data_IF_561757478333
#
_entry.id   IF_561757478333
#
_cell.length_a   1.000
_cell.length_b   1.000
_cell.length_c   1.000
_cell.angle_alpha   90.00
_cell.angle_beta   90.00
_cell.angle_gamma   90.00
#
_symmetry.space_group_name_H-M   'P 1'
#
loop_
_entity.id
_entity.type
_entity.pdbx_description
1 polymer ?
#
# COMPACT_ATOMS: atom_id res chain seq x y z
N UNK A 1 -12.24 21.57 25.09
CA UNK A 1 -11.73 20.14 25.63
C UNK A 1 -10.50 19.95 25.71
N UNK A 2 -9.61 19.68 26.73
CA UNK A 2 -8.13 19.47 26.48
C UNK A 2 -8.12 17.82 26.48
N UNK A 3 -6.56 17.32 26.54
CA UNK A 3 -6.26 16.64 25.97
C UNK A 3 -6.58 14.88 26.69
N UNK A 4 -6.65 15.98 28.31
CA UNK A 4 -6.84 14.88 29.56
C UNK A 4 -8.15 14.85 29.44
N UNK A 5 -9.35 15.63 29.18
CA UNK A 5 -10.53 15.47 29.78
C UNK A 5 -10.94 14.80 28.12
N UNK A 6 -11.01 14.23 27.17
CA UNK A 6 -10.81 13.76 26.00
C UNK A 6 -10.36 12.20 26.45
N UNK A 7 -9.45 12.39 26.74
CA UNK A 7 -8.94 10.77 27.37
C UNK A 7 -9.71 10.12 28.04
N UNK A 8 -10.47 10.73 29.36
CA UNK A 8 -11.18 10.82 30.13
C UNK A 8 -12.58 10.14 29.61
N UNK A 9 -12.66 11.11 28.37
CA UNK A 9 -14.11 10.50 28.21
C UNK A 9 -14.23 9.64 27.04
N UNK A 10 -12.98 9.32 26.61
CA UNK A 10 -12.94 7.67 25.77
C UNK A 10 -12.75 6.55 26.92
N UNK A 11 -12.22 6.88 27.93
CA UNK A 11 -12.05 5.79 28.79
C UNK A 11 -13.60 4.89 29.59
N UNK A 12 -14.38 6.13 29.54
CA UNK A 12 -16.10 5.78 30.11
C UNK A 12 -16.25 5.33 28.84
N UNK A 13 -16.24 5.79 27.73
CA UNK A 13 -16.80 5.31 26.17
C UNK A 13 -16.37 3.94 25.95
N UNK A 14 -15.17 3.57 26.51
CA UNK A 14 -14.71 1.53 26.00
C UNK A 14 -15.13 1.19 27.33
N UNK A 15 -15.41 1.42 28.38
CA UNK A 15 -16.20 0.69 29.37
C UNK A 15 -17.77 0.88 29.10
N UNK A 16 -18.60 2.04 28.78
CA UNK A 16 -20.02 1.44 28.06
C UNK A 16 -20.39 0.64 27.16
N UNK A 17 -19.08 0.83 25.53
CA UNK A 17 -19.37 -0.01 24.86
C UNK A 17 -19.08 -1.46 24.77
N UNK A 18 -17.97 -1.64 25.74
CA UNK A 18 -17.80 -3.13 26.19
C UNK A 18 -19.14 -3.33 27.06
N UNK A 19 -20.10 -2.71 27.38
CA UNK A 19 -21.36 -3.67 28.24
C UNK A 19 -22.29 -3.52 27.19
N UNK A 20 -22.47 -3.28 26.02
CA UNK A 20 -23.12 -3.61 25.07
C UNK A 20 -23.42 -5.02 24.77
N UNK A 21 -24.67 -5.48 24.31
CA UNK A 21 -24.86 -7.06 24.41
C UNK A 21 -26.13 -7.48 23.79
N UNK A 22 -26.76 -6.48 22.71
CA UNK A 22 -27.71 -6.70 21.89
C UNK A 22 -26.99 -6.93 20.18
N UNK A 23 -28.22 -6.53 19.22
CA UNK A 23 -27.89 -6.71 18.27
C UNK A 23 -27.31 -5.86 17.50
N UNK A 24 -26.36 -5.83 16.12
CA UNK A 24 -25.87 -5.02 15.59
C UNK A 24 -26.50 -3.75 15.27
N UNK A 25 -28.52 -3.88 14.53
CA UNK A 25 -29.36 -2.94 14.21
C UNK A 25 -29.64 -2.10 15.53
N UNK A 26 -30.15 -2.70 16.91
CA UNK A 26 -30.44 -1.84 17.72
C UNK A 26 -29.16 -1.37 18.81
N UNK A 27 -27.57 -1.58 18.90
CA UNK A 27 -27.11 -0.87 19.44
C UNK A 27 -25.83 0.07 17.94
N UNK A 28 -26.17 -0.25 17.53
CA UNK A 28 -24.92 0.36 16.09
C UNK A 28 -25.12 2.09 16.63
N UNK A 29 -26.90 2.90 16.31
CA UNK A 29 -27.05 4.11 16.56
C UNK A 29 -26.04 4.57 18.11
N UNK A 30 -26.57 3.99 19.12
CA UNK A 30 -26.30 3.88 20.94
C UNK A 30 -24.59 4.24 20.46
N UNK A 31 -24.09 3.25 20.24
CA UNK A 31 -22.20 3.06 19.97
C UNK A 31 -21.93 4.74 19.58
N UNK A 32 -22.59 4.59 18.12
CA UNK A 32 -22.11 5.62 16.91
C UNK A 32 -22.30 7.21 18.31
N UNK A 33 -23.49 7.53 19.07
CA UNK A 33 -24.21 8.55 19.91
C UNK A 33 -22.95 8.52 20.71
N UNK A 34 -22.84 7.42 21.49
CA UNK A 34 -21.72 7.70 22.47
C UNK A 34 -20.60 7.70 22.27
N UNK A 35 -19.92 7.53 21.03
CA UNK A 35 -18.43 8.08 20.61
C UNK A 35 -18.51 9.22 20.12
N UNK A 36 -19.45 9.65 19.60
CA UNK A 36 -19.57 11.54 19.03
C UNK A 36 -19.62 12.05 20.20
N UNK A 37 -20.41 11.42 21.63
CA UNK A 37 -20.03 12.22 22.62
C UNK A 37 -18.81 12.47 23.66
N UNK A 38 -18.14 11.36 23.17
CA UNK A 38 -16.75 11.76 23.71
C UNK A 38 -15.59 12.16 23.13
N UNK A 39 -16.16 12.10 21.86
CA UNK A 39 -15.27 13.59 21.13
C UNK A 39 -15.98 15.10 20.73
N UNK A 40 -16.60 15.20 22.45
CA UNK A 40 -17.20 16.70 22.41
C UNK A 40 -18.18 16.91 22.18
N UNK A 41 -19.22 16.24 21.23
CA UNK A 41 -20.41 16.46 20.49
C UNK A 41 -21.82 16.26 21.41
N UNK A 42 -22.48 17.30 21.18
CA UNK A 42 -23.67 16.34 22.20
C UNK A 42 -24.34 15.21 21.25
N UNK A 43 -24.33 15.16 20.45
CA UNK A 43 -24.53 13.76 19.81
C UNK A 43 -24.20 13.79 17.77
N UNK A 44 -24.69 12.38 17.70
CA UNK A 44 -24.28 12.65 16.02
C UNK A 44 -25.52 13.41 15.15
N UNK A 45 -26.23 13.55 15.25
CA UNK A 45 -27.12 14.78 14.82
C UNK A 45 -26.55 16.28 15.20
N UNK A 46 -26.11 16.62 15.73
CA UNK A 46 -25.85 17.85 16.34
C UNK A 46 -24.56 18.02 15.31
N UNK A 47 -24.04 16.76 14.68
CA UNK A 47 -22.60 16.88 14.94
C UNK A 47 -23.05 16.79 12.82
N UNK A 48 -23.99 16.99 12.79
CA UNK A 48 -24.35 17.32 11.31
C UNK A 48 -24.15 15.61 10.81
N UNK A 49 -23.97 14.53 11.39
CA UNK A 49 -23.82 13.17 10.78
C UNK A 49 -25.59 12.60 10.49
N UNK A 50 -26.07 11.95 9.64
CA UNK A 50 -27.05 10.90 9.09
C UNK A 50 -26.95 9.48 9.53
N UNK A 51 -27.70 9.09 10.06
CA UNK A 51 -27.70 7.61 10.46
C UNK A 51 -28.57 7.26 9.25
N UNK A 52 -28.48 5.84 8.62
CA UNK A 52 -29.09 5.28 8.04
C UNK A 52 -29.02 5.62 6.42
N UNK A 53 -27.77 6.60 6.26
CA UNK A 53 -27.93 7.15 4.91
C UNK A 53 -27.58 6.20 3.62
N UNK A 54 -28.70 6.50 2.83
CA UNK A 54 -29.25 5.94 2.23
C UNK A 54 -28.62 6.32 0.25
N UNK A 55 -27.57 4.71 -0.14
CA UNK A 55 -26.18 4.92 -0.96
C UNK A 55 -26.84 4.57 -2.79
N UNK A 56 -26.99 5.73 -3.09
CA UNK A 56 -27.39 5.73 -4.75
C UNK A 56 -27.02 4.51 -5.40
N UNK A 57 -27.28 3.32 -6.36
CA UNK A 57 -26.89 2.36 -7.09
C UNK A 57 -26.68 3.31 -8.08
N UNK A 58 -24.91 3.38 -8.82
CA UNK A 58 -25.15 3.78 -10.20
C UNK A 58 -26.35 2.95 -11.22
N UNK A 59 -26.81 3.53 -12.49
CA UNK A 59 -27.30 3.32 -13.17
C UNK A 59 -26.94 0.69 -13.52
N UNK A 60 -26.31 0.59 -13.34
CA UNK A 60 -26.16 -1.01 -13.41
C UNK A 60 -25.84 -2.19 -12.82
N UNK A 61 -27.01 -1.46 -11.31
CA UNK A 61 -27.27 -3.08 -10.57
C UNK A 61 -28.49 -3.12 -9.62
N UNK A 62 -29.27 -4.00 -9.81
CA UNK A 62 -30.17 -4.29 -9.62
C UNK A 62 -31.10 -4.00 -8.19
N UNK A 63 -32.50 -4.22 -8.32
CA UNK A 63 -33.06 -3.39 -7.32
C UNK A 63 -32.81 -3.88 -6.09
N UNK A 64 -32.19 -3.46 -5.10
CA UNK A 64 -32.12 -3.34 -3.74
C UNK A 64 -31.52 -1.91 -3.24
N UNK A 65 -32.11 -1.45 -1.69
CA UNK A 65 -31.61 -0.41 -1.29
C UNK A 65 -30.32 -1.07 -0.48
N UNK A 66 -29.65 -0.29 -0.59
CA UNK A 66 -27.97 -0.72 0.35
C UNK A 66 -28.16 0.91 1.43
N UNK A 67 -28.16 0.83 2.69
CA UNK A 67 -27.51 2.20 3.66
C UNK A 67 -26.23 1.64 4.28
N UNK A 68 -25.66 2.81 4.51
CA UNK A 68 -24.51 3.29 6.01
C UNK A 68 -25.01 2.89 6.72
N UNK A 69 -24.82 2.76 7.80
CA UNK A 69 -24.77 3.23 9.39
C UNK A 69 -24.88 4.58 9.55
N UNK A 70 -23.76 5.53 8.93
CA UNK A 70 -23.48 6.56 9.17
C UNK A 70 -22.61 7.03 8.45
N UNK A 71 -22.94 8.10 8.08
CA UNK A 71 -22.41 9.30 7.15
C UNK A 71 -22.46 10.75 7.85
N UNK A 72 -21.25 10.96 8.17
CA UNK A 72 -20.43 12.73 8.20
C UNK A 72 -20.34 13.28 6.69
N UNK A 73 -21.07 14.11 6.32
CA UNK A 73 -20.41 14.50 4.87
C UNK A 73 -18.91 15.16 5.19
N UNK A 74 -18.58 14.87 4.17
CA UNK A 74 -16.73 15.44 4.09
C UNK A 74 -16.15 15.33 5.40
N UNK A 75 -16.08 14.46 6.19
CA UNK A 75 -15.87 13.76 7.08
C UNK A 75 -15.50 12.34 7.43
N UNK A 76 -16.32 11.37 7.70
CA UNK A 76 -16.33 10.04 7.86
C UNK A 76 -17.57 9.51 7.98
N UNK A 77 -17.49 8.17 6.78
CA UNK A 77 -18.25 7.21 6.61
C UNK A 77 -18.33 5.87 7.57
N UNK A 78 -18.75 5.72 8.41
CA UNK A 78 -19.20 4.73 9.32
C UNK A 78 -20.00 3.41 8.77
N UNK A 79 -19.17 2.19 8.68
CA UNK A 79 -20.45 0.76 8.47
C UNK A 79 -19.89 -0.06 10.00
N UNK A 80 -20.82 -0.36 10.72
CA UNK A 80 -20.79 -1.21 11.44
C UNK A 80 -21.06 -2.89 11.49
N UNK A 81 -20.91 -3.55 11.99
CA UNK A 81 -21.04 -4.95 12.08
C UNK A 81 -21.10 -5.19 13.31
N UNK A 82 -21.60 -7.02 13.48
CA UNK A 82 -22.06 -7.78 14.58
C UNK A 82 -20.75 -8.16 15.36
N UNK A 83 -20.66 -7.87 16.69
CA UNK A 83 -19.29 -8.16 17.59
C UNK A 83 -18.79 -9.76 16.96
N UNK A 84 -17.50 -9.81 16.85
CA UNK A 84 -16.56 -11.03 16.46
C UNK A 84 -16.69 -11.30 15.30
N UNK A 85 -17.47 -10.70 14.11
CA UNK A 85 -17.43 -10.49 12.35
C UNK A 85 -16.28 -10.32 12.35
N UNK A 86 -15.33 -11.04 11.01
CA UNK A 86 -14.11 -10.30 10.52
C UNK A 86 -14.56 -9.43 9.61
N UNK A 87 -13.77 -8.13 10.09
CA UNK A 87 -13.91 -6.75 9.17
C UNK A 87 -13.69 -7.01 7.94
N UNK A 88 -12.92 -7.79 7.29
CA UNK A 88 -11.89 -8.03 6.64
C UNK A 88 -12.82 -8.32 5.02
N UNK A 89 -13.82 -9.17 5.31
CA UNK A 89 -14.95 -9.35 4.67
C UNK A 89 -16.02 -8.23 3.74
N UNK A 90 -16.24 -6.94 4.93
CA UNK A 90 -16.71 -5.87 4.00
C UNK A 90 -15.61 -5.24 3.70
N UNK A 91 -14.97 -4.83 3.47
CA UNK A 91 -13.82 -3.91 2.92
C UNK A 91 -14.87 -4.01 1.50
N UNK A 92 -15.43 -4.32 0.69
CA UNK A 92 -15.56 -4.26 -0.58
C UNK A 92 -17.01 -3.34 -0.76
N UNK A 93 -17.82 -4.12 0.48
CA UNK A 93 -18.92 -3.05 0.73
C UNK A 93 -18.85 -1.49 0.87
N UNK A 94 -18.02 -1.43 1.86
CA UNK A 94 -17.45 0.13 2.43
C UNK A 94 -17.25 0.89 1.28
N UNK A 95 -16.47 0.00 0.50
CA UNK A 95 -15.58 0.89 -0.64
C UNK A 95 -16.35 1.43 -1.62
N UNK A 96 -17.50 0.09 -2.45
CA UNK A 96 -18.83 0.57 -2.73
C UNK A 96 -19.82 1.71 -2.40
N UNK A 97 -19.60 1.60 -1.36
CA UNK A 97 -20.75 3.01 -0.82
C UNK A 97 -19.61 3.87 -0.77
N UNK A 98 -18.66 4.10 -0.42
CA UNK A 98 -17.56 5.14 -0.46
C UNK A 98 -17.68 5.93 -1.78
N UNK A 99 -17.47 5.33 -3.16
CA UNK A 99 -17.35 5.57 -4.44
C UNK A 99 -18.96 5.97 -4.81
N UNK A 100 -19.82 5.95 -3.94
CA UNK A 100 -21.51 6.27 -4.68
C UNK A 100 -21.78 7.31 -3.83
N UNK A 101 -20.78 7.69 -2.78
CA UNK A 101 -21.03 9.25 -2.24
C UNK A 101 -20.27 10.01 -3.17
N UNK A 102 -21.55 10.79 -3.59
CA UNK A 102 -21.21 12.26 -4.52
C UNK A 102 -21.62 13.37 -4.04
N UNK A 103 -21.56 14.79 -3.87
CA UNK A 103 -20.69 15.28 -4.16
C UNK A 103 -19.58 15.14 -2.52
N UNK A 104 -20.33 15.49 -1.96
CA UNK A 104 -19.69 15.08 -0.56
C UNK A 104 -18.84 14.01 -0.03
N UNK A 105 -17.79 13.62 -0.78
CA UNK A 105 -17.58 12.09 -0.19
C UNK A 105 -16.65 12.40 0.78
N UNK A 106 -16.85 11.91 2.06
CA UNK A 106 -16.13 11.64 3.29
C UNK A 106 -14.27 11.66 2.88
N UNK A 107 -13.07 11.68 3.38
CA UNK A 107 -11.83 11.55 3.02
C UNK A 107 -12.07 10.00 3.98
N UNK A 108 -12.51 9.59 5.42
CA UNK A 108 -12.19 8.65 6.06
C UNK A 108 -13.35 7.71 5.61
N UNK A 109 -13.31 6.49 6.00
CA UNK A 109 -14.14 5.48 6.37
C UNK A 109 -13.88 4.51 7.65
N UNK A 110 -14.39 4.43 8.45
CA UNK A 110 -14.34 3.34 9.90
C UNK A 110 -14.99 2.29 9.07
N UNK A 111 -15.29 1.17 9.24
CA UNK A 111 -15.64 0.09 9.59
C UNK A 111 -15.33 -0.67 10.92
N UNK A 112 -16.67 -1.20 11.78
CA UNK A 112 -16.73 -1.08 13.28
C UNK A 112 -17.42 -2.32 13.49
N UNK A 113 -16.63 -3.56 14.66
CA UNK A 113 -17.41 -4.81 14.81
C UNK A 113 -17.48 -4.59 16.20
N UNK A 114 -17.23 -3.16 16.70
CA UNK A 114 -18.26 -2.93 18.48
C UNK A 114 -16.15 -3.02 18.86
N UNK A 115 -15.29 -4.16 18.85
CA UNK A 115 -14.22 -4.67 19.21
C UNK A 115 -13.23 -4.12 18.99
N UNK A 116 -13.10 -3.78 17.15
CA UNK A 116 -12.17 -2.91 17.12
C UNK A 116 -12.67 -2.04 15.47
N UNK A 117 -12.13 -0.86 15.54
CA UNK A 117 -12.04 0.65 14.44
C UNK A 117 -11.10 0.23 13.39
N UNK A 118 -11.39 -0.25 12.24
CA UNK A 118 -10.51 -0.16 11.72
C UNK A 118 -10.59 1.25 10.26
N UNK A 119 -9.59 2.08 10.14
CA UNK A 119 -9.82 3.15 9.57
C UNK A 119 -9.60 2.87 8.02
N UNK A 120 -10.26 3.54 7.23
CA UNK A 120 -9.62 3.46 5.87
C UNK A 120 -9.48 4.90 5.37
N UNK A 121 -8.21 5.34 4.35
CA UNK A 121 -8.33 6.81 3.58
C UNK A 121 -8.26 6.19 1.95
N UNK A 122 -9.20 6.03 1.81
CA UNK A 122 -9.51 5.50 0.33
C UNK A 122 -8.66 6.50 -1.11
N UNK A 123 -8.45 7.67 -0.70
CA UNK A 123 -7.76 8.69 -1.53
C UNK A 123 -6.28 7.93 -1.29
N UNK A 124 -6.17 7.72 -0.32
CA UNK A 124 -4.19 7.40 0.09
C UNK A 124 -3.49 6.55 0.02
N UNK A 125 -4.55 5.89 0.49
CA UNK A 125 -4.07 3.93 0.43
C UNK A 125 -5.61 2.74 0.41
N UNK A 126 -5.45 2.19 -0.53
CA UNK A 126 -7.30 1.61 -1.01
C UNK A 126 -7.35 0.45 -0.25
N UNK A 127 -6.55 -0.39 -0.09
CA UNK A 127 -6.62 -2.43 0.51
C UNK A 127 -6.33 -1.73 2.22
N UNK A 128 -4.75 -1.02 2.37
CA UNK A 128 -5.12 -1.65 4.05
C UNK A 128 -5.72 -0.44 4.69
N UNK A 129 -5.69 -0.49 5.70
CA UNK A 129 -6.79 0.19 6.61
C UNK A 129 -5.19 1.40 7.14
N UNK A 130 -5.08 2.26 7.06
CA UNK A 130 -4.34 3.74 7.58
C UNK A 130 -4.30 3.41 9.73
N UNK A 131 -4.83 2.65 9.88
CA UNK A 131 -5.31 2.39 11.16
C UNK A 131 -6.03 1.56 11.63
N UNK A 132 -5.80 0.87 12.71
CA UNK A 132 -6.74 -0.69 13.26
C UNK A 132 -6.46 -0.42 14.68
N UNK A 133 -7.54 -0.02 15.51
CA UNK A 133 -7.51 0.17 16.74
C UNK A 133 -8.33 -0.48 17.48
N UNK A 134 -8.04 -1.68 18.12
CA UNK A 134 -8.53 -2.39 19.12
C UNK A 134 -9.57 -1.00 20.24
N UNK A 135 -10.56 -1.33 20.22
CA UNK A 135 -11.64 -0.54 21.38
C UNK A 135 -11.03 -0.15 22.78
N UNK A 136 -10.48 -1.34 23.19
CA UNK A 136 -9.43 -0.83 24.79
C UNK A 136 -8.16 -0.16 24.41
N UNK A 137 -7.94 0.13 23.57
CA UNK A 137 -6.48 1.07 23.42
C UNK A 137 -7.33 2.28 22.56
N UNK A 138 -8.43 2.66 22.23
CA UNK A 138 -9.13 3.78 21.38
C UNK A 138 -8.49 5.35 22.90
N UNK A 139 -8.81 5.39 24.23
CA UNK A 139 -7.73 6.55 24.77
C UNK A 139 -6.72 6.85 23.99
N UNK A 140 -5.77 6.25 24.12
CA UNK A 140 -4.04 6.19 24.06
C UNK A 140 -4.07 6.15 22.20
N UNK A 141 -5.01 5.88 22.11
CA UNK A 141 -5.13 6.27 20.01
C UNK A 141 -5.86 7.29 19.56
N UNK A 142 -7.02 8.27 20.34
CA UNK A 142 -7.35 9.46 20.17
C UNK A 142 -7.29 10.09 18.71
N UNK A 143 -5.47 10.70 18.63
CA UNK A 143 -5.42 10.96 17.70
C UNK A 143 -5.73 10.65 16.37
N UNK A 144 -5.75 9.21 16.63
CA UNK A 144 -6.34 8.41 14.70
C UNK A 144 -7.81 8.92 14.40
N UNK A 145 -8.51 9.40 15.84
CA UNK A 145 -9.76 9.66 15.14
C UNK A 145 -9.73 11.45 15.24
N UNK A 146 -8.62 12.32 15.19
CA UNK A 146 -9.10 13.38 15.64
C UNK A 146 -9.66 14.52 14.80
N UNK A 147 -10.22 13.95 13.35
CA UNK A 147 -11.51 14.36 12.79
C UNK A 147 -12.65 14.44 12.78
N UNK A 148 -12.99 13.40 14.14
CA UNK A 148 -14.19 13.32 14.98
C UNK A 148 -14.02 14.67 15.70
N UNK A 149 -13.32 15.54 15.96
CA UNK A 149 -13.38 16.54 17.25
C UNK A 149 -14.11 18.20 16.25
N UNK A 150 -14.85 18.91 16.93
CA UNK A 150 -15.75 19.81 16.68
C UNK A 150 -14.83 20.52 15.83
N UNK A 151 -13.51 20.90 16.11
CA UNK A 151 -12.64 21.43 14.69
C UNK A 151 -12.06 20.07 14.92
N UNK A 152 -12.02 19.82 13.63
CA UNK A 152 -11.44 18.60 12.81
C UNK A 152 -9.73 18.76 12.85
N UNK A 153 -8.86 17.76 12.97
CA UNK A 153 -7.53 18.06 12.97
C UNK A 153 -7.44 17.17 12.29
N UNK A 154 -6.09 17.17 11.56
CA UNK A 154 -5.51 16.21 10.96
C UNK A 154 -5.34 14.97 11.97
N UNK A 155 -5.48 13.92 11.37
CA UNK A 155 -5.32 12.51 12.16
C UNK A 155 -4.04 11.79 12.11
N UNK A 156 -3.49 11.50 13.63
CA UNK A 156 -2.02 10.75 13.31
C UNK A 156 -2.33 9.27 13.18
N UNK A 157 -1.55 8.63 12.20
CA UNK A 157 -2.15 7.09 11.93
C UNK A 157 -0.92 6.24 12.19
N UNK A 158 -1.01 4.92 12.70
CA UNK A 158 0.17 4.43 13.13
C UNK A 158 0.56 3.71 11.88
N UNK A 159 0.11 3.73 11.16
CA UNK A 159 -0.07 2.91 9.57
C UNK A 159 -0.23 3.79 8.26
N UNK A 160 0.09 4.82 8.13
CA UNK A 160 0.49 5.62 6.93
C UNK A 160 1.60 5.65 6.20
N UNK A 161 1.35 4.20 5.82
CA UNK A 161 3.17 3.97 4.25
C UNK A 161 3.02 4.73 3.64
N UNK A 162 1.87 5.46 3.10
CA UNK A 162 2.28 6.34 1.88
C UNK A 162 3.15 8.00 2.49
N UNK A 163 2.97 8.41 4.01
CA UNK A 163 3.90 9.28 4.07
C UNK A 163 5.47 8.83 4.33
N UNK A 164 5.30 7.63 4.91
CA UNK A 164 6.60 7.12 5.43
C UNK A 164 7.69 7.01 3.77
N UNK A 165 6.59 6.29 2.66
CA UNK A 165 7.22 6.17 1.76
C UNK A 165 7.39 7.64 0.92
N UNK A 166 7.03 8.56 1.28
CA UNK A 166 6.96 9.92 0.32
C UNK A 166 8.19 10.50 1.00
N UNK A 167 8.70 9.75 2.64
CA UNK A 167 9.87 10.65 3.33
C UNK A 167 10.69 9.74 2.55
N UNK A 168 10.82 8.04 2.49
CA UNK A 168 12.05 7.49 2.14
C UNK A 168 12.19 7.82 0.49
N UNK A 169 11.39 7.99 -0.32
CA UNK A 169 11.71 8.50 -1.16
C UNK A 169 12.26 9.52 -1.66
N UNK A 170 11.79 10.60 -0.75
CA UNK A 170 12.59 12.11 -0.73
C UNK A 170 13.85 12.17 -0.89
N UNK A 171 14.36 11.11 0.11
CA UNK A 171 16.01 10.95 0.47
C UNK A 171 16.75 10.11 -0.89
N UNK A 172 16.62 9.23 -1.63
CA UNK A 172 16.38 8.72 -2.58
C UNK A 172 16.61 10.09 -3.97
N UNK A 173 15.72 10.19 -3.74
CA UNK A 173 15.44 11.53 -4.92
C UNK A 173 16.51 12.94 -4.54
N UNK A 174 16.60 12.84 -3.09
CA UNK A 174 17.92 13.95 -2.45
C UNK A 174 18.77 13.62 -3.06
N UNK A 175 19.56 12.20 -2.83
CA UNK A 175 20.96 11.83 -3.13
C UNK A 175 21.21 11.49 -4.89
N UNK A 176 20.01 10.76 -5.45
CA UNK A 176 20.12 11.41 -7.09
C UNK A 176 20.18 13.09 -7.83
N UNK A 177 20.03 13.83 -7.28
CA UNK A 177 19.64 15.26 -7.27
C UNK A 177 21.59 15.38 -7.12
N UNK A 178 22.15 15.25 -5.66
CA UNK A 178 23.77 15.00 -5.52
C UNK A 178 24.41 14.54 -6.43
N UNK A 179 24.09 13.36 -6.94
CA UNK A 179 24.71 12.59 -8.04
C UNK A 179 25.05 13.44 -9.35
N UNK A 180 23.93 13.77 -10.02
CA UNK A 180 24.20 14.69 -11.00
C UNK A 180 24.38 16.12 -10.91
N UNK A 181 24.56 16.80 -10.13
CA UNK A 181 24.72 17.80 -9.44
C UNK A 181 26.22 18.49 -10.50
N UNK A 182 26.10 19.52 -11.28
CA UNK A 182 27.05 20.60 -12.18
C UNK A 182 27.85 18.99 -13.14
N UNK A 183 27.11 18.20 -13.11
CA UNK A 183 27.59 17.11 -14.29
C UNK A 183 28.38 16.22 -14.16
N UNK A 184 28.47 15.95 -12.39
CA UNK A 184 29.47 14.91 -11.65
C UNK A 184 29.48 13.69 -12.16
N UNK A 185 28.20 13.23 -12.72
CA UNK A 185 27.82 11.67 -12.94
C UNK A 185 26.39 11.87 -14.26
N UNK A 186 26.75 11.26 -14.81
CA UNK A 186 26.14 11.05 -16.20
C UNK A 186 24.53 10.41 -15.12
N UNK A 187 23.29 11.11 -16.00
CA UNK A 187 22.10 11.00 -15.46
C UNK A 187 21.47 9.61 -15.51
N UNK A 188 21.49 8.77 -16.57
CA UNK A 188 21.14 6.84 -16.46
C UNK A 188 21.81 6.67 -15.80
N UNK A 189 23.65 6.82 -15.39
CA UNK A 189 24.03 6.28 -14.41
C UNK A 189 24.06 6.26 -13.15
N UNK A 190 23.40 7.70 -13.05
CA UNK A 190 22.91 8.11 -11.49
C UNK A 190 21.09 7.46 -11.11
N UNK A 191 20.64 7.19 -12.30
CA UNK A 191 19.14 6.89 -12.04
C UNK A 191 19.08 5.31 -12.03
N UNK A 192 20.08 4.48 -12.59
CA UNK A 192 20.00 3.37 -12.29
C UNK A 192 21.05 2.61 -10.64
N UNK A 193 21.96 3.36 -10.61
CA UNK A 193 22.41 3.18 -9.65
C UNK A 193 21.50 3.64 -8.39
N UNK A 194 20.98 4.54 -8.16
CA UNK A 194 19.99 4.68 -7.48
C UNK A 194 18.56 4.09 -7.23
N UNK A 195 18.28 2.77 -8.38
CA UNK A 195 17.49 2.05 -8.34
C UNK A 195 18.02 1.21 -8.06
N UNK A 196 18.79 0.46 -7.89
CA UNK A 196 20.23 -0.23 -7.10
C UNK A 196 19.88 -0.31 -6.13
N UNK A 197 20.11 0.77 -4.94
CA UNK A 197 20.06 0.85 -3.84
C UNK A 197 19.07 0.69 -3.91
N UNK A 198 18.03 1.38 -4.12
CA UNK A 198 16.25 1.06 -3.70
C UNK A 198 16.08 -0.35 -3.71
N UNK A 199 16.44 -1.35 -4.81
CA UNK A 199 16.22 -2.85 -4.70
C UNK A 199 17.09 -3.16 -3.24
N UNK A 200 18.16 -2.93 -3.24
CA UNK A 200 19.06 -3.67 -1.69
C UNK A 200 18.23 -2.77 -0.65
N UNK A 201 18.08 -2.23 -0.33
CA UNK A 201 17.17 -1.51 1.02
C UNK A 201 15.64 -2.20 1.37
N UNK A 202 14.63 -2.72 -0.13
CA UNK A 202 13.60 -3.47 -0.05
C UNK A 202 13.92 -4.65 0.18
N UNK A 203 15.19 -4.78 -0.44
CA UNK A 203 14.99 -6.26 -0.43
C UNK A 203 15.78 -6.57 0.96
N UNK A 204 16.49 -6.04 2.01
CA UNK A 204 16.75 -6.66 3.28
C UNK A 204 16.19 -5.80 3.90
N UNK A 205 14.89 -5.64 4.34
CA UNK A 205 13.76 -5.44 5.17
C UNK A 205 13.07 -6.20 4.56
N UNK A 206 12.96 -6.73 3.45
CA UNK A 206 11.82 -7.84 2.99
C UNK A 206 12.61 -9.05 3.24
N UNK A 207 14.05 -9.33 4.23
CA UNK A 207 14.42 -10.40 4.54
C UNK A 207 14.79 -11.23 3.37
N UNK A 208 15.21 -10.62 2.04
CA UNK A 208 15.63 -11.33 0.58
C UNK A 208 17.11 -11.42 0.62
N UNK A 209 17.73 -9.93 1.34
CA UNK A 209 19.16 -9.92 1.78
C UNK A 209 19.59 -9.81 3.31
N UNK A 210 20.75 -10.50 3.42
CA UNK A 210 21.29 -10.73 4.35
C UNK A 210 20.86 -9.53 5.41
N UNK A 211 20.30 -9.96 6.75
CA UNK A 211 19.68 -8.43 7.76
C UNK A 211 20.54 -7.37 7.59
N UNK A 212 20.48 -6.39 7.35
CA UNK A 212 20.56 -5.03 7.34
C UNK A 212 22.39 -4.82 6.34
N UNK A 213 22.18 -5.55 5.81
CA UNK A 213 23.79 -5.71 4.99
C UNK A 213 23.94 -4.34 4.08
N UNK A 214 23.13 -3.68 3.42
CA UNK A 214 23.11 -2.57 2.85
C UNK A 214 23.37 -1.26 3.78
N UNK A 215 22.71 -1.43 4.58
CA UNK A 215 22.52 -0.34 5.52
C UNK A 215 24.38 -0.27 6.85
N UNK A 216 24.34 -1.93 7.22
CA UNK A 216 25.92 -1.89 7.85
C UNK A 216 26.77 -1.58 6.35
N UNK A 217 26.83 -1.41 5.60
CA UNK A 217 28.10 -0.90 4.61
C UNK A 217 27.95 0.08 4.76
N UNK A 218 26.53 1.02 4.33
CA UNK A 218 26.73 2.46 4.44
C UNK A 218 26.92 2.73 6.20
N UNK A 219 27.08 2.73 6.91
CA UNK A 219 27.46 2.85 8.28
C UNK A 219 28.97 2.40 8.41
N UNK A 220 29.42 1.71 8.24
CA UNK A 220 30.80 1.50 7.53
C UNK A 220 31.57 2.48 6.84
N UNK A 221 30.94 2.75 5.74
CA UNK A 221 31.81 4.12 5.01
C UNK A 221 31.05 5.53 5.78
N UNK A 222 30.39 5.60 6.55
CA UNK A 222 29.95 6.41 7.40
C UNK A 222 30.99 6.82 8.43
N UNK A 223 31.29 5.38 8.93
CA UNK A 223 32.16 5.76 10.60
C UNK A 223 33.26 5.29 10.23
N UNK A 224 34.19 4.49 9.25
CA UNK A 224 35.33 4.58 9.07
C UNK A 224 36.03 5.08 7.88
N UNK A 225 36.71 6.29 7.67
CA UNK A 225 37.05 7.24 6.38
C UNK A 225 37.73 6.16 5.15
N UNK A 226 38.55 4.97 5.50
CA UNK A 226 39.17 3.77 4.62
C UNK A 226 38.29 3.06 4.17
N UNK A 227 36.71 2.96 4.35
CA UNK A 227 36.13 1.83 3.77
C UNK A 227 35.30 2.91 2.23
N UNK A 228 35.25 2.35 1.22
CA UNK A 228 35.17 3.11 -0.06
C UNK A 228 33.47 2.56 -0.74
N UNK A 229 32.48 3.71 -0.30
CA UNK A 229 31.48 2.79 -0.88
C UNK A 229 30.95 2.52 -2.27
N UNK A 230 32.30 2.70 -2.95
CA UNK A 230 32.47 2.72 -4.42
C UNK A 230 33.03 0.69 -4.76
N UNK A 231 33.52 0.45 -3.45
CA UNK A 231 34.63 -0.64 -3.42
C UNK A 231 33.29 -1.69 -2.91
N UNK A 232 32.47 -1.52 -1.59
CA UNK A 232 31.57 -2.28 -0.80
C UNK A 232 30.22 -2.30 -1.37
N UNK A 233 29.43 -1.31 -1.89
CA UNK A 233 28.34 -1.18 -2.67
C UNK A 233 28.64 -1.91 -3.62
N UNK A 234 29.38 -1.56 -4.70
CA UNK A 234 29.69 -2.20 -6.38
C UNK A 234 30.04 -3.45 -5.67
N UNK A 235 30.59 -4.04 -4.85
CA UNK A 235 30.74 -5.17 -4.69
C UNK A 235 29.66 -6.22 -4.70
N UNK A 236 28.71 -5.40 -3.33
CA UNK A 236 27.25 -6.16 -3.23
C UNK A 236 26.64 -6.21 -4.35
N UNK A 237 26.43 -5.39 -5.39
CA UNK A 237 25.50 -5.40 -6.65
C UNK A 237 26.37 -6.42 -7.97
N UNK A 238 27.87 -6.75 -7.56
CA UNK A 238 28.31 -7.79 -8.37
C UNK A 238 28.03 -9.41 -8.01
N UNK A 239 27.98 -8.78 -6.17
CA UNK A 239 27.06 -10.36 -6.20
C UNK A 239 25.95 -10.56 -6.57
N UNK A 240 24.80 -9.52 -6.41
CA UNK A 240 23.77 -9.67 -6.36
C UNK A 240 23.08 -10.12 -7.89
N UNK A 241 24.31 -9.70 -9.35
CA UNK A 241 24.53 -10.59 -10.46
C UNK A 241 25.03 -11.66 -10.47
N UNK A 242 25.64 -12.19 -9.73
CA UNK A 242 26.03 -13.64 -9.70
C UNK A 242 25.26 -14.69 -9.15
N UNK A 243 24.79 -15.45 -10.18
CA UNK A 243 24.05 -16.83 -10.04
C UNK A 243 25.22 -17.88 -9.05
N UNK A 244 26.43 -18.20 -8.79
CA UNK A 244 27.76 -18.24 -7.82
C UNK A 244 27.27 -17.76 -6.12
N UNK A 245 27.04 -18.05 -5.58
CA UNK A 245 26.69 -17.57 -4.18
C UNK A 245 27.96 -17.31 -4.01
N UNK A 246 28.37 -16.15 -3.10
CA UNK A 246 29.78 -16.10 -2.40
C UNK A 246 30.14 -17.47 -1.32
N UNK A 247 31.37 -17.96 -1.45
CA UNK A 247 31.96 -19.10 -0.78
C UNK A 247 32.16 -18.42 0.83
N UNK A 248 32.38 -17.51 1.29
CA UNK A 248 32.56 -16.47 2.90
C UNK A 248 32.32 -15.02 2.31
N UNK A 249 33.28 -14.26 3.70
CA UNK A 249 33.08 -13.17 3.84
C UNK A 249 31.54 -12.07 3.77
N UNK A 250 31.52 -10.56 3.71
CA UNK A 250 30.52 -9.89 3.49
C UNK A 250 29.40 -10.52 3.19
N UNK A 251 29.39 -10.99 1.89
CA UNK A 251 28.71 -11.05 1.03
C UNK A 251 27.96 -12.90 0.72
N UNK A 252 28.16 -13.41 1.51
CA UNK A 252 27.71 -14.57 2.00
C UNK A 252 26.40 -14.39 2.26
N UNK A 253 25.09 -15.37 1.86
CA UNK A 253 23.94 -15.42 1.77
C UNK A 253 23.39 -14.45 0.94
N UNK A 254 24.23 -13.56 -0.40
CA UNK A 254 23.55 -13.02 -1.28
C UNK A 254 23.05 -13.82 -1.74
N UNK A 255 21.73 -13.68 -2.55
CA UNK A 255 21.47 -14.74 -3.86
C UNK A 255 21.30 -13.79 -5.45
N UNK A 256 21.04 -14.39 -6.03
CA UNK A 256 21.16 -13.96 -7.31
C UNK A 256 19.59 -13.11 -7.83
N UNK A 257 20.11 -11.76 -8.45
CA UNK A 257 18.61 -11.38 -8.79
C UNK A 257 18.70 -11.26 -10.35
N UNK A 258 17.74 -12.08 -10.83
CA UNK A 258 17.99 -12.03 -12.54
C UNK A 258 16.89 -11.12 -13.04
N UNK A 259 16.77 -9.77 -12.74
CA UNK A 259 15.84 -8.99 -13.03
C UNK A 259 16.10 -8.11 -14.19
N UNK A 260 17.90 -8.42 -14.47
CA UNK A 260 18.03 -7.57 -15.31
C UNK A 260 19.00 -6.04 -14.74
N UNK A 261 18.62 -5.81 -13.82
CA UNK A 261 18.46 -4.40 -13.26
C UNK A 261 19.99 -4.25 -13.08
N UNK A 262 20.52 -5.48 -12.43
CA UNK A 262 22.15 -5.55 -11.99
C UNK A 262 23.05 -6.34 -13.33
N UNK A 263 22.57 -6.08 -14.64
CA UNK A 263 22.74 -6.52 -15.31
C UNK A 263 24.25 -5.81 -15.36
N UNK A 264 24.10 -4.46 -15.41
CA UNK A 264 25.09 -3.17 -16.11
C UNK A 264 25.10 -2.69 -14.38
N UNK A 265 26.85 -2.94 -13.98
CA UNK A 265 27.08 -2.30 -12.46
C UNK A 265 28.39 -1.18 -13.03
N UNK A 266 27.75 0.29 -12.61
CA UNK A 266 28.28 1.17 -12.19
C UNK A 266 28.60 1.98 -11.16
N UNK A 267 29.84 1.46 -10.22
CA UNK A 267 30.12 1.90 -8.71
C UNK A 267 30.00 3.31 -9.14
N UNK A 268 29.50 4.13 -7.90
CA UNK A 268 29.52 5.74 -7.61
C UNK A 268 30.43 5.62 -6.80
N UNK A 269 31.31 6.31 -6.36
CA UNK A 269 32.45 7.11 -5.17
C UNK A 269 31.36 7.74 -4.07
N UNK A 270 31.11 7.67 -3.37
CA UNK A 270 29.94 8.47 -2.39
C UNK A 270 30.93 9.26 -1.51
N UNK A 271 30.42 10.91 -1.60
CA UNK A 271 31.26 11.95 -0.64
C UNK A 271 30.12 11.87 0.53
N UNK A 272 31.18 12.79 1.71
CA UNK A 272 30.65 12.50 3.05
C UNK A 272 28.92 12.88 3.03
N UNK A 273 28.56 13.56 2.19
CA UNK A 273 27.18 14.49 2.52
C UNK A 273 26.09 12.99 1.68
N UNK A 274 26.72 12.52 0.41
CA UNK A 274 25.91 11.27 0.18
C UNK A 274 25.66 10.03 0.42
N UNK A 275 26.85 9.63 1.58
CA UNK A 275 27.06 8.75 2.32
C UNK A 275 25.83 9.03 4.03
N UNK A 276 26.07 10.21 3.81
CA UNK A 276 24.83 10.65 5.02
C UNK A 276 23.76 10.56 4.59
N UNK A 277 23.17 10.93 3.56
CA UNK A 277 21.63 10.71 3.18
C UNK A 277 21.21 9.82 2.71
N UNK A 278 21.88 8.90 2.64
CA UNK A 278 21.90 7.10 1.97
C UNK A 278 21.92 6.48 3.46
N UNK A 279 22.98 6.59 4.45
CA UNK A 279 22.47 5.80 5.98
C UNK A 279 21.51 6.68 6.29
N UNK A 280 20.14 7.84 6.13
CA UNK A 280 19.28 8.69 6.45
C UNK A 280 18.56 7.85 5.54
N UNK A 281 18.58 7.54 4.63
CA UNK A 281 17.69 6.20 3.64
C UNK A 281 17.33 5.15 4.33
N UNK A 282 18.90 4.40 4.72
CA UNK A 282 19.02 3.11 5.26
C UNK A 282 17.78 2.91 7.05
N UNK A 283 17.89 4.08 7.12
CA UNK A 283 17.08 4.08 8.59
C UNK A 283 15.59 4.06 8.59
N UNK A 284 14.75 4.23 7.50
CA UNK A 284 13.73 3.39 6.83
C UNK A 284 13.19 2.02 7.13
N UNK A 285 12.06 1.91 7.64
CA UNK A 285 11.44 0.84 7.08
C UNK A 285 11.03 0.19 5.27
N UNK A 286 11.99 0.07 4.75
CA UNK A 286 11.26 -0.22 3.10
C UNK A 286 10.30 -1.69 3.37
N UNK A 287 10.25 -2.35 4.22
CA UNK A 287 8.96 -3.40 3.78
C UNK A 287 7.83 -2.82 4.20
N UNK A 288 7.62 -1.61 4.80
CA UNK A 288 6.14 -0.18 5.09
C UNK A 288 6.54 0.21 3.90
N UNK A 289 7.26 0.64 2.93
CA UNK A 289 7.51 1.17 1.56
C UNK A 289 6.53 0.81 0.91
N UNK A 290 5.28 1.47 -0.37
CA UNK A 290 4.31 1.31 -0.98
C UNK A 290 5.46 1.36 -2.53
N UNK A 291 5.04 0.43 -3.53
CA UNK A 291 6.11 0.28 -4.57
C UNK A 291 5.13 1.55 -5.56
N UNK A 292 3.94 1.64 -5.50
CA UNK A 292 3.48 2.10 -6.22
C UNK A 292 3.89 3.73 -6.26
N UNK A 293 3.92 4.14 -4.77
CA UNK A 293 4.60 5.80 -4.90
C UNK A 293 6.25 5.82 -5.06
N UNK A 294 6.92 4.69 -5.68
CA UNK A 294 8.20 5.17 -6.65
C UNK A 294 8.27 5.91 -7.63
N UNK A 295 7.18 6.60 -7.98
CA UNK A 295 6.61 7.67 -8.91
C UNK A 295 7.49 8.81 -8.78
N UNK A 296 7.51 9.10 -7.32
CA UNK A 296 8.10 10.21 -6.68
C UNK A 296 9.73 9.94 -7.19
N UNK A 297 10.11 8.89 -7.20
CA UNK A 297 11.76 8.76 -7.61
C UNK A 297 12.02 9.30 -9.09
N UNK A 298 10.77 8.77 -9.72
CA UNK A 298 10.67 9.05 -11.20
C UNK A 298 10.61 10.24 -11.66
N UNK A 299 10.18 11.21 -10.75
CA UNK A 299 9.51 12.50 -10.97
C UNK A 299 10.81 13.48 -10.72
N UNK A 300 11.43 12.88 -9.49
CA UNK A 300 12.68 13.43 -9.09
C UNK A 300 13.79 13.06 -10.19
N UNK A 301 14.10 12.23 -10.53
CA UNK A 301 14.94 11.66 -12.22
C UNK A 301 14.53 12.47 -13.45
N UNK A 302 13.20 13.08 -12.94
CA UNK A 302 12.90 14.32 -14.77
C UNK A 302 12.69 15.71 -14.55
N UNK A 303 13.28 16.12 -12.98
CA UNK A 303 12.82 17.55 -12.36
C UNK A 303 14.50 17.84 -11.69
N UNK A 304 15.51 17.93 -12.64
CA UNK A 304 16.53 18.85 -12.30
C UNK A 304 16.20 20.29 -11.90
N UNK A 305 15.12 20.59 -11.87
CA UNK A 305 14.75 22.37 -11.86
C UNK A 305 15.38 22.79 -12.76
N UNK A 306 15.64 22.94 -14.10
CA UNK A 306 15.45 23.33 -15.31
C UNK A 306 14.33 23.38 -16.16
N UNK A 307 14.29 24.77 -16.82
CA UNK A 307 12.76 24.27 -17.72
C UNK A 307 13.20 23.07 -18.65
N UNK A 308 13.96 22.61 -19.23
CA UNK A 308 14.38 21.29 -19.70
C UNK A 308 13.68 20.17 -18.73
N UNK A 309 14.09 19.72 -17.44
CA UNK A 309 13.06 19.06 -16.99
C UNK A 309 11.68 18.66 -16.72
N UNK A 310 11.11 20.10 -16.38
CA UNK A 310 10.02 20.66 -16.49
C UNK A 310 8.72 20.26 -17.57
N UNK A 311 9.87 20.24 -18.53
CA UNK A 311 8.95 20.59 -20.33
C UNK A 311 9.30 18.57 -20.56
N UNK A 312 9.83 17.73 -20.19
CA UNK A 312 10.20 16.45 -19.75
C UNK A 312 9.05 15.80 -19.64
N UNK A 313 8.32 16.25 -17.86
CA UNK A 313 7.37 15.55 -17.06
C UNK A 313 6.15 15.85 -18.01
N UNK A 314 6.19 17.05 -18.65
CA UNK A 314 4.81 17.61 -19.09
C UNK A 314 4.71 16.56 -20.60
N UNK A 315 5.78 16.90 -21.35
CA UNK A 315 6.13 16.05 -22.64
C UNK A 315 5.68 14.23 -22.06
N UNK A 316 6.14 13.44 -21.40
CA UNK A 316 6.39 12.06 -21.26
C UNK A 316 4.83 12.00 -20.81
N UNK A 317 4.14 12.91 -19.59
CA UNK A 317 2.77 12.87 -18.77
C UNK A 317 3.41 11.96 -17.84
N UNK A 318 4.18 12.49 -16.79
CA UNK A 318 4.62 11.86 -15.95
C UNK A 318 4.12 12.22 -14.35
N UNK A 319 2.49 12.38 -14.87
CA UNK A 319 2.00 12.06 -13.47
C UNK A 319 1.99 10.78 -12.68
N UNK A 320 1.77 11.26 -11.21
CA UNK A 320 1.31 10.32 -10.22
C UNK A 320 -0.04 9.74 -10.40
N UNK A 321 -0.42 9.06 -11.24
CA UNK A 321 -2.07 8.33 -10.74
C UNK A 321 -2.48 7.66 -9.86
N UNK A 322 -3.25 7.92 -8.86
CA UNK A 322 -3.60 7.37 -7.74
C UNK A 322 -4.06 6.49 -7.71
N UNK A 323 -4.10 5.19 -7.01
CA UNK A 323 -4.70 3.71 -7.29
C UNK A 323 -5.90 3.98 -7.16
N UNK A 324 -6.52 5.04 -6.48
CA UNK A 324 -7.95 5.03 -6.85
C UNK A 324 -8.62 5.60 -8.42
N UNK A 325 -7.72 6.54 -8.81
CA UNK A 325 -7.94 6.52 -10.49
C UNK A 325 -7.99 5.06 -11.28
N UNK A 326 -6.86 4.49 -11.06
CA UNK A 326 -6.18 3.31 -11.21
C UNK A 326 -7.38 2.58 -11.27
N UNK A 327 -8.21 2.12 -10.36
CA UNK A 327 -9.42 1.31 -10.33
C UNK A 327 -10.36 1.44 -10.74
N UNK A 328 -10.68 2.89 -11.11
CA UNK A 328 -12.07 3.02 -11.93
C UNK A 328 -11.79 2.20 -13.49
N UNK A 329 -10.79 2.20 -14.25
CA UNK A 329 -10.15 0.97 -14.55
C UNK A 329 -9.86 -0.21 -14.50
N UNK A 330 -9.31 -0.69 -13.29
CA UNK A 330 -9.36 -1.63 -13.68
C UNK A 330 -10.46 -2.88 -12.77
N UNK A 331 -10.88 -2.07 -11.80
CA UNK A 331 -12.51 -2.58 -11.16
C UNK A 331 -13.62 -3.06 -12.36
N UNK A 332 -14.09 -2.28 -13.26
CA UNK A 332 -14.81 -2.62 -14.10
C UNK A 332 -13.96 -3.50 -15.40
N UNK A 333 -12.96 -3.02 -15.89
CA UNK A 333 -12.32 -4.45 -16.16
C UNK A 333 -12.07 -5.83 -16.29
N UNK A 334 -10.99 -5.86 -14.69
CA UNK A 334 -10.75 -7.27 -14.08
C UNK A 334 -11.60 -7.45 -13.22
N UNK A 335 -12.08 -6.65 -12.11
CA UNK A 335 -12.49 -6.98 -10.83
C UNK A 335 -13.86 -7.57 -11.20
N UNK A 336 -14.46 -6.96 -11.57
CA UNK A 336 -15.82 -6.90 -11.59
C UNK A 336 -16.59 -8.29 -12.50
N UNK A 337 -16.04 -8.51 -13.72
CA UNK A 337 -15.84 -9.56 -14.64
C UNK A 337 -15.52 -11.01 -13.57
N UNK A 338 -14.54 -10.71 -13.20
CA UNK A 338 -14.03 -12.15 -12.27
C UNK A 338 -15.21 -12.42 -11.06
N UNK A 339 -15.52 -11.13 -10.28
CA UNK A 339 -16.67 -11.72 -9.28
C UNK A 339 -17.53 -12.12 -10.10
N UNK A 340 -18.12 -11.22 -10.78
CA UNK A 340 -19.32 -12.34 -11.34
C UNK A 340 -19.20 -13.77 -11.95
N UNK A 341 -18.06 -14.16 -12.72
CA UNK A 341 -17.86 -15.85 -12.74
C UNK A 341 -17.79 -16.20 -11.57
N UNK A 342 -16.98 -16.17 -10.40
CA UNK A 342 -16.80 -16.33 -9.15
C UNK A 342 -18.33 -16.64 -8.44
N UNK A 343 -19.30 -15.72 -8.42
CA UNK A 343 -20.48 -15.89 -8.00
C UNK A 343 -21.28 -17.33 -8.32
N UNK A 344 -21.03 -17.07 -9.56
CA UNK A 344 -21.76 -17.88 -10.50
C UNK A 344 -21.17 -19.58 -10.45
N UNK A 345 -19.70 -19.52 -10.09
CA UNK A 345 -19.07 -20.53 -9.44
C UNK A 345 -19.02 -21.09 -8.20
N UNK A 346 -19.24 -20.50 -6.98
CA UNK A 346 -19.02 -20.46 -6.11
C UNK A 346 -19.35 -21.59 -5.14
N UNK A 347 -20.90 -22.22 -5.52
CA UNK A 347 -20.57 -23.47 -4.80
C UNK A 347 -20.16 -25.11 -5.52
N UNK A 348 -19.52 -24.78 -6.53
CA UNK A 348 -18.92 -26.37 -7.71
C UNK A 348 -17.67 -25.74 -7.52
N UNK A 349 -17.16 -26.98 -6.88
CA UNK A 349 -15.60 -27.02 -6.85
C UNK A 349 -14.73 -27.01 -8.66
N UNK A 350 -15.50 -27.87 -9.25
CA UNK A 350 -15.22 -27.67 -10.87
C UNK A 350 -15.10 -26.65 -11.18
N UNK A 351 -16.16 -25.93 -11.45
CA UNK A 351 -16.56 -24.47 -11.51
C UNK A 351 -15.49 -23.94 -11.28
N UNK A 352 -15.07 -23.44 -10.13
CA UNK A 352 -14.05 -22.80 -9.29
C UNK A 352 -12.98 -23.28 -9.85
N UNK A 353 -12.50 -24.31 -10.04
CA UNK A 353 -11.32 -24.47 -10.74
C UNK A 353 -11.41 -24.14 -12.48
N UNK A 354 -12.09 -23.98 -12.79
CA UNK A 354 -12.65 -23.50 -14.35
C UNK A 354 -12.16 -22.02 -14.35
N UNK A 355 -12.62 -21.49 -13.39
CA UNK A 355 -12.68 -19.97 -13.18
C UNK A 355 -10.79 -19.72 -12.43
N UNK A 356 -10.35 -20.63 -12.01
CA UNK A 356 -8.81 -19.86 -11.47
C UNK A 356 -7.98 -21.04 -12.57
N UNK A 357 -8.25 -21.82 -13.54
CA UNK A 357 -7.45 -22.40 -14.80
C UNK A 357 -7.84 -21.00 -16.06
N UNK A 358 -8.68 -20.09 -15.87
CA UNK A 358 -8.87 -18.98 -16.68
C UNK A 358 -8.08 -17.79 -16.48
N UNK A 359 -8.08 -17.69 -14.78
CA UNK A 359 -7.40 -16.87 -14.15
C UNK A 359 -5.62 -16.40 -14.55
N UNK A 360 -4.94 -18.04 -14.74
CA UNK A 360 -4.39 -18.18 -15.10
C UNK A 360 -3.92 -18.16 -16.40
N UNK A 361 -5.02 -17.91 -17.59
CA UNK A 361 -4.23 -17.65 -18.77
C UNK A 361 -4.44 -15.97 -18.95
N UNK A 362 -5.13 -15.92 -18.15
CA UNK A 362 -5.53 -13.92 -18.89
C UNK A 362 -4.01 -13.43 -18.56
N UNK A 363 -4.06 -11.98 -19.03
CA UNK A 363 -2.83 -11.61 -19.49
C UNK A 363 -3.04 -9.99 -18.96
N UNK A 364 -2.65 -8.89 -19.10
CA UNK A 364 -2.53 -7.42 -18.57
C UNK A 364 -1.22 -6.81 -19.73
N UNK A 365 -2.19 -6.10 -20.26
CA UNK A 365 -0.96 -4.92 -21.20
C UNK A 365 -1.18 -3.58 -20.84
N UNK A 366 -0.54 -3.29 -20.45
CA UNK A 366 -0.30 -1.71 -19.96
C UNK A 366 0.87 -1.12 -21.47
N UNK A 367 0.62 -0.24 -22.34
CA UNK A 367 1.28 0.11 -23.52
C UNK A 367 2.00 1.48 -23.17
N UNK A 368 1.83 1.72 -21.95
CA UNK A 368 2.50 3.19 -21.50
C UNK A 368 2.78 3.28 -20.24
N UNK A 369 3.62 2.18 -19.62
CA UNK A 369 3.34 1.68 -17.96
C UNK A 369 4.23 3.08 -17.33
N UNK A 370 4.56 3.52 -17.61
CA UNK A 370 5.55 4.48 -16.40
C UNK A 370 5.95 3.69 -15.59
N UNK A 371 6.09 3.72 -14.31
CA UNK A 371 6.82 2.89 -12.55
C UNK A 371 5.95 1.84 -13.31
N UNK A 372 4.91 1.49 -13.75
CA UNK A 372 4.33 0.17 -13.62
C UNK A 372 3.26 0.07 -12.42
N UNK A 373 2.52 1.11 -12.28
CA UNK A 373 1.20 1.39 -11.11
C UNK A 373 0.29 0.91 -11.77
N UNK A 374 -0.37 0.89 -13.05
CA UNK A 374 -1.84 -0.28 -13.40
C UNK A 374 -1.41 -1.61 -13.28
N UNK A 375 -0.03 -2.41 -13.87
CA UNK A 375 0.08 -3.23 -13.93
C UNK A 375 0.38 -3.76 -12.43
N UNK A 376 0.73 -3.33 -11.63
CA UNK A 376 1.11 -3.87 -9.91
C UNK A 376 -0.47 -3.61 -9.50
N UNK A 377 -1.36 -2.62 -9.86
CA UNK A 377 -2.70 -2.52 -9.31
C UNK A 377 -3.75 -3.76 -9.86
N UNK A 378 -3.09 -4.08 -11.22
CA UNK A 378 -4.20 -5.13 -11.87
C UNK A 378 -3.21 -6.84 -11.20
N UNK A 379 -1.97 -7.00 -10.96
CA UNK A 379 -1.75 -8.02 -9.73
C UNK A 379 -1.68 -8.11 -8.82
N UNK A 380 -2.23 -7.26 -8.25
CA UNK A 380 -2.33 -7.18 -6.52
C UNK A 380 -4.47 -7.29 -6.48
N UNK A 381 -5.07 -6.65 -7.77
CA UNK A 381 -6.62 -7.32 -7.81
C UNK A 381 -6.66 -8.78 -8.21
N UNK A 382 -5.82 -9.24 -9.12
CA UNK A 382 -5.96 -11.05 -9.81
C UNK A 382 -5.67 -11.45 -8.54
N UNK A 383 -4.52 -11.54 -7.69
CA UNK A 383 -3.72 -11.87 -6.46
C UNK A 383 -4.86 -12.40 -5.37
N UNK A 384 -6.04 -10.98 -5.52
CA UNK A 384 -6.99 -10.73 -4.31
C UNK A 384 -7.85 -11.85 -4.82
N UNK A 385 -8.65 -11.99 -6.03
CA UNK A 385 -9.70 -13.06 -6.70
C UNK A 385 -9.06 -14.23 -6.51
N UNK A 386 -8.13 -14.43 -6.47
CA UNK A 386 -7.22 -15.78 -6.87
C UNK A 386 -7.28 -16.53 -5.23
N UNK A 387 -6.93 -15.79 -4.32
CA UNK A 387 -6.84 -16.23 -2.78
C UNK A 387 -8.36 -16.26 -2.56
N UNK A 388 -9.32 -15.69 -2.73
CA UNK A 388 -10.74 -15.68 -2.50
C UNK A 388 -11.40 -17.29 -2.99
N UNK A 389 -10.67 -17.17 -4.06
CA UNK A 389 -11.31 -18.49 -5.03
C UNK A 389 -10.20 -20.26 -4.03
N UNK A 390 -9.18 -19.50 -4.04
CA UNK A 390 -8.45 -20.56 -3.40
C UNK A 390 -8.77 -21.18 -1.64
N UNK A 391 -8.95 -19.91 -0.89
CA UNK A 391 -9.64 -19.81 0.29
C UNK A 391 -11.38 -20.60 0.36
N UNK A 392 -11.77 -20.84 -0.40
CA UNK A 392 -13.43 -20.92 -1.05
C UNK A 392 -13.11 -22.61 -1.24
N UNK A 393 -12.18 -23.07 -2.30
CA UNK A 393 -11.55 -24.33 -3.09
C UNK A 393 -11.39 -24.84 -1.57
N UNK A 394 -10.90 -24.48 -0.42
CA UNK A 394 -9.94 -25.15 0.70
C UNK A 394 -11.24 -25.48 1.61
N UNK A 395 -12.50 -24.62 1.16
CA UNK A 395 -13.26 -25.18 2.59
C UNK A 395 -14.63 -26.46 2.16
N UNK A 396 -14.03 -26.68 0.76
CA UNK A 396 -15.26 -27.92 0.02
C UNK A 396 -14.54 -28.50 -0.66
N UNK A 397 -13.45 -28.85 -0.95
CA UNK A 397 -12.39 -29.49 -1.68
C UNK A 397 -12.01 -30.67 -1.26
N UNK A 398 -12.59 -30.81 0.20
CA UNK A 398 -11.73 -31.87 1.02
C UNK A 398 -10.52 -32.24 1.05
N UNK A 399 -9.71 -31.48 1.13
CA UNK A 399 -8.24 -31.38 1.10
C UNK A 399 -7.20 -31.61 -0.19
N UNK A 400 -7.60 -31.16 -1.40
CA UNK A 400 -7.22 -31.22 -2.39
C UNK A 400 -5.77 -30.19 -2.37
N UNK A 401 -4.82 -30.57 -2.93
CA UNK A 401 -3.65 -29.80 -3.24
C UNK A 401 -4.12 -28.56 -4.08
N UNK A 402 -3.71 -27.24 -3.50
CA UNK A 402 -4.43 -26.09 -4.42
C UNK A 402 -3.27 -25.26 -4.77
N UNK A 403 -3.17 -25.12 -6.57
CA UNK A 403 -2.01 -24.34 -6.99
C UNK A 403 -2.21 -22.85 -7.48
N UNK A 404 -1.44 -21.63 -6.71
CA UNK A 404 -1.55 -20.73 -7.40
C UNK A 404 -1.82 -20.04 -9.27
N UNK A 405 -2.46 -19.86 -9.42
CA UNK A 405 -2.85 -19.43 -10.77
C UNK A 405 -2.17 -17.85 -11.17
N UNK A 406 -2.21 -16.89 -10.38
CA UNK A 406 -1.50 -15.67 -11.01
C UNK A 406 -0.06 -15.42 -10.44
N UNK A 407 0.78 -14.93 -11.50
CA UNK A 407 2.26 -14.83 -11.82
C UNK A 407 2.66 -13.31 -12.77
N UNK A 408 3.42 -12.87 -12.15
CA UNK A 408 4.12 -11.37 -12.83
C UNK A 408 4.31 -11.77 -13.99
N UNK A 409 4.54 -12.98 -14.65
CA UNK A 409 4.66 -13.17 -15.88
C UNK A 409 3.22 -12.94 -16.69
N UNK A 410 2.46 -12.61 -16.20
CA UNK A 410 1.21 -12.51 -16.97
C UNK A 410 1.01 -10.92 -17.37
N UNK A 411 1.74 -10.00 -16.63
CA UNK A 411 1.80 -8.84 -16.62
C UNK A 411 2.80 -8.12 -17.99
N UNK A 412 2.54 -7.58 -19.19
CA UNK A 412 3.24 -6.80 -19.65
C UNK A 412 3.32 -5.68 -19.56
N UNK A 413 4.36 -4.89 -20.02
CA UNK A 413 4.88 -3.07 -19.85
C UNK A 413 4.99 -2.81 -21.22
N UNK A 414 5.26 -1.60 -21.95
CA UNK A 414 5.77 -0.78 -22.54
C UNK A 414 5.89 0.55 -22.18
N UNK A 415 7.16 1.03 -22.58
CA UNK A 415 7.53 2.29 -22.26
C UNK A 415 8.76 2.56 -23.20
N UNK A 416 8.75 4.27 -23.35
CA UNK A 416 9.67 4.99 -24.22
C UNK A 416 10.70 4.97 -23.68
N UNK A 417 10.90 5.53 -22.26
CA UNK A 417 11.42 5.52 -21.25
C UNK A 417 12.91 4.56 -20.35
N UNK A 418 13.91 3.87 -20.94
CA UNK A 418 14.37 2.55 -19.95
C UNK A 418 14.48 2.36 -18.81
N UNK A 419 14.20 4.32 -18.21
CA UNK A 419 14.50 4.00 -16.77
C UNK A 419 12.95 3.57 -15.90
N UNK A 420 11.80 3.97 -16.65
CA UNK A 420 10.27 4.01 -16.16
C UNK A 420 10.10 1.97 -16.83
N UNK A 421 11.05 1.75 -18.04
CA UNK A 421 10.82 0.04 -17.54
C UNK A 421 11.44 -1.14 -16.37
N UNK A 422 12.37 -0.23 -16.36
CA UNK A 422 13.53 -1.02 -15.01
C UNK A 422 13.00 -0.64 -13.47
N UNK A 423 11.66 0.40 -13.54
CA UNK A 423 11.55 0.55 -12.21
C UNK A 423 9.87 -0.14 -12.23
N UNK A 424 9.19 -0.31 -13.81
CA UNK A 424 7.91 -0.71 -13.14
C UNK A 424 8.28 -2.14 -12.77
N UNK A 425 9.53 -2.89 -13.50
CA UNK A 425 9.95 -4.37 -13.10
C UNK A 425 10.37 -4.13 -11.53
N UNK A 426 10.79 -3.31 -11.02
CA UNK A 426 11.05 -3.46 -9.93
C UNK A 426 9.45 -3.24 -8.95
N UNK A 427 8.84 -2.32 -9.38
CA UNK A 427 7.32 -2.47 -9.06
C UNK A 427 6.26 -3.67 -8.60
N UNK A 428 6.47 -4.72 -9.72
CA UNK A 428 6.11 -6.30 -9.59
C UNK A 428 7.13 -6.99 -9.16
N UNK A 429 7.95 -7.25 -9.17
CA UNK A 429 8.75 -8.05 -8.32
C UNK A 429 8.33 -7.80 -6.94
N UNK A 430 8.73 -6.31 -6.27
CA UNK A 430 8.45 -6.42 -5.28
C UNK A 430 6.95 -6.52 -4.57
N UNK A 431 5.83 -6.00 -5.21
CA UNK A 431 4.35 -7.01 -5.17
C UNK A 431 4.33 -8.23 -5.72
N UNK A 432 5.01 -9.35 -6.07
CA UNK A 432 5.32 -10.17 -5.89
C UNK A 432 5.65 -10.78 -4.53
N UNK A 433 6.57 -10.10 -4.05
CA UNK A 433 7.42 -10.80 -2.53
C UNK A 433 6.46 -10.47 -1.58
N UNK A 434 5.64 -9.88 -1.66
CA UNK A 434 4.66 -8.60 -0.89
C UNK A 434 3.52 -10.33 -0.51
N UNK A 435 3.11 -10.26 -1.48
CA UNK A 435 1.93 -11.54 -1.53
C UNK A 435 2.60 -12.52 -1.30
N UNK A 436 3.79 -13.16 -1.44
CA UNK A 436 3.99 -13.98 -1.28
C UNK A 436 4.51 -14.37 0.43
N UNK A 437 4.63 -12.87 1.32
CA UNK A 437 4.82 -12.54 2.52
C UNK A 437 3.49 -13.11 3.27
N UNK A 438 2.68 -12.20 2.38
CA UNK A 438 1.00 -12.55 3.12
C UNK A 438 0.29 -13.24 2.85
N UNK A 439 0.26 -14.47 2.21
CA UNK A 439 0.31 -16.34 1.87
C UNK A 439 0.58 -16.35 3.25
N UNK A 440 1.93 -16.36 3.20
CA UNK A 440 2.43 -16.72 4.55
C UNK A 440 2.19 -16.95 6.03
N UNK A 441 1.62 -15.37 6.19
CA UNK A 441 0.62 -15.43 7.74
C UNK A 441 -0.83 -15.62 7.45
N UNK A 442 -1.51 -15.98 6.79
CA UNK A 442 -2.55 -17.05 6.54
C UNK A 442 -2.06 -18.17 6.55
N UNK A 443 -1.29 -19.17 6.46
CA UNK A 443 -0.99 -20.89 7.43
C UNK A 443 -0.90 -20.01 8.84
#
# INVERSE_FOLDING_TARGET
>A
MSDHDLTAALEEFVTFAQGLKGDEKSEAPIYLNALFRAFGHEGTQQAGAVHEHRIDKGASEGKGKKFADLLWPERVLVEMKSRGQKLERHYDQVFDYWTHIVPHRPPYTILCNFDELWIYDFNEQLFDPVDRIALADLPRRASALSFLLPRAQKPLFDNNRVEVTRKAAAKLAKLFRSLIEGGKHDREKAQRYVLQLLVCLVSEDMGLLPDHLLSRIVKDCHDDRNQSAYDLIGGLFRQMNSEKPASGGRFQGVPYFNGGLFAEIDPIELNRFEISVLLDAADFDWAMVKPEIFGTIFQASLDDGTESGRDERHAFGAHFTSEFDIQKVVGPTIVRPWRERMAAAWGKVGALKEVLRDLRRFRVLDPACGSGNFLYVAYREMKRLEREILLRLAEISKGEPLETAVSIHQFYGLDVMPFAVELAKVTLMLAKEQEVREAAKLQ
#
